data_IF_402590699704
#
_entry.id   IF_402590699704
#
_cell.length_a   1.000
_cell.length_b   1.000
_cell.length_c   1.000
_cell.angle_alpha   90.00
_cell.angle_beta   90.00
_cell.angle_gamma   90.00
#
_symmetry.space_group_name_H-M   'P 1'
#
loop_
_entity.id
_entity.type
_entity.pdbx_description
1 polymer ?
#
# COMPACT_ATOMS: atom_id res chain seq x y z
N UNK A 1 11.19 33.22 45.90
CA UNK A 1 9.92 32.99 44.73
C UNK A 1 10.15 31.95 43.86
N UNK A 2 9.76 30.76 44.27
CA UNK A 2 8.08 30.09 43.76
C UNK A 2 8.83 29.63 42.06
N UNK A 3 8.94 28.64 41.78
CA UNK A 3 8.19 27.28 41.87
C UNK A 3 6.68 27.08 40.77
N UNK A 4 6.76 26.66 39.83
CA UNK A 4 5.64 25.92 39.81
C UNK A 4 5.83 24.60 38.72
N UNK A 5 6.11 23.53 38.84
CA UNK A 5 5.99 22.60 38.58
C UNK A 5 4.59 22.01 38.10
N UNK A 6 4.11 22.04 36.45
CA UNK A 6 2.50 21.17 36.21
C UNK A 6 2.79 19.88 36.61
N UNK A 7 2.18 19.70 37.58
CA UNK A 7 1.73 18.24 37.85
C UNK A 7 1.00 17.93 36.56
N UNK A 8 1.03 17.11 35.88
CA UNK A 8 -0.21 16.52 34.93
C UNK A 8 -0.66 15.30 35.75
N UNK A 9 -1.73 15.32 36.47
CA UNK A 9 -2.52 14.95 37.01
C UNK A 9 -2.99 13.50 35.92
N UNK A 10 -2.66 12.08 35.76
CA UNK A 10 -3.04 11.14 35.24
C UNK A 10 -4.55 11.05 35.76
N UNK A 11 -6.01 11.18 35.22
CA UNK A 11 -7.22 10.68 35.38
C UNK A 11 -6.73 9.09 34.92
N UNK A 12 -7.17 8.16 35.84
CA UNK A 12 -7.07 6.78 35.53
C UNK A 12 -8.59 6.60 34.79
N UNK A 13 -8.57 6.32 33.21
CA UNK A 13 -9.63 5.82 32.99
C UNK A 13 -9.79 4.30 33.17
N UNK A 14 -10.87 4.08 33.97
CA UNK A 14 -10.59 2.57 34.47
C UNK A 14 -11.45 1.93 33.45
N UNK A 15 -11.09 1.03 32.28
CA UNK A 15 -11.46 0.33 31.59
C UNK A 15 -11.56 -1.20 32.30
N UNK A 16 -12.46 -1.56 32.90
CA UNK A 16 -13.15 -2.11 33.62
C UNK A 16 -13.34 -3.33 32.68
N UNK A 17 -12.49 -3.84 32.22
CA UNK A 17 -12.84 -4.97 31.39
C UNK A 17 -11.86 -6.37 32.22
N UNK A 18 -12.77 -7.10 33.06
CA UNK A 18 -11.97 -8.36 33.52
C UNK A 18 -11.82 -9.51 32.16
N UNK A 19 -11.09 -9.41 31.18
CA UNK A 19 -10.71 -10.73 30.62
C UNK A 19 -10.01 -11.64 31.70
N UNK A 20 -10.63 -13.14 31.75
CA UNK A 20 -9.66 -13.94 31.99
C UNK A 20 -8.37 -14.07 31.57
N UNK A 21 -7.02 -14.06 31.74
CA UNK A 21 -6.16 -14.73 31.36
C UNK A 21 -6.50 -15.78 29.95
N UNK A 22 -6.60 -15.43 28.88
CA UNK A 22 -6.72 -15.95 27.94
C UNK A 22 -5.08 -16.09 27.69
N UNK A 23 -5.01 -17.62 26.95
CA UNK A 23 -3.87 -17.63 26.34
C UNK A 23 -3.41 -16.83 25.65
N UNK A 24 -1.60 -16.14 25.07
CA UNK A 24 -1.53 -14.60 24.45
C UNK A 24 -1.22 -15.66 23.29
N UNK A 25 -1.89 -14.76 22.83
CA UNK A 25 -2.13 -14.86 21.19
C UNK A 25 -0.77 -15.32 20.58
N UNK A 26 -1.21 -16.37 19.41
CA UNK A 26 -0.51 -16.18 18.55
C UNK A 26 0.27 -14.74 17.18
N UNK A 27 1.29 -14.80 17.04
CA UNK A 27 1.76 -14.10 15.96
C UNK A 27 0.82 -14.01 15.08
N UNK A 28 0.33 -15.13 14.66
CA UNK A 28 -1.01 -14.89 13.49
C UNK A 28 -2.03 -14.69 13.85
N UNK A 29 -2.78 -15.00 15.23
CA UNK A 29 -3.61 -14.45 15.53
C UNK A 29 -3.62 -12.73 15.94
N UNK A 30 -2.56 -12.25 16.21
CA UNK A 30 -2.29 -11.10 16.30
C UNK A 30 -2.44 -10.40 15.03
N UNK A 31 -1.91 -10.88 14.00
CA UNK A 31 -1.45 -10.71 12.37
C UNK A 31 -3.16 -10.17 11.78
N UNK A 32 -3.78 -11.54 12.05
CA UNK A 32 -5.10 -11.25 11.11
C UNK A 32 -6.12 -10.39 11.46
N UNK A 33 -6.08 -9.84 13.16
CA UNK A 33 -6.82 -8.98 14.05
C UNK A 33 -6.03 -7.87 13.45
N UNK A 34 -4.84 -7.30 13.72
CA UNK A 34 -4.13 -5.96 12.94
C UNK A 34 -4.40 -5.90 12.24
N UNK A 35 -4.29 -7.05 10.68
CA UNK A 35 -4.27 -6.32 9.26
C UNK A 35 -5.59 -5.84 9.11
N UNK A 36 -6.83 -6.47 9.75
CA UNK A 36 -8.36 -5.71 9.37
C UNK A 36 -8.17 -4.34 10.21
N UNK A 37 -7.38 -4.38 11.49
CA UNK A 37 -8.01 -2.70 11.91
C UNK A 37 -6.91 -1.68 11.58
N UNK A 38 -5.52 -2.22 10.63
CA UNK A 38 -5.15 -1.45 9.78
C UNK A 38 -5.97 -0.20 8.82
N UNK A 39 -7.31 -1.01 8.27
CA UNK A 39 -7.91 -0.55 7.32
C UNK A 39 -8.64 0.54 7.65
N UNK A 40 -8.78 0.37 9.30
CA UNK A 40 -9.54 1.42 9.55
C UNK A 40 -8.46 2.81 10.95
N UNK A 41 -7.57 2.23 10.48
CA UNK A 41 -6.53 3.52 11.06
C UNK A 41 -6.12 2.94 12.46
N UNK A 42 -6.50 1.85 13.09
CA UNK A 42 -6.51 1.51 14.55
C UNK A 42 -4.74 0.82 14.71
N UNK A 43 -3.84 1.49 14.49
CA UNK A 43 -2.62 0.93 14.71
C UNK A 43 -1.92 0.32 16.74
N UNK A 44 -1.86 1.60 17.34
CA UNK A 44 -1.60 1.91 18.80
C UNK A 44 -1.69 0.60 19.32
N UNK A 45 -2.78 0.07 19.31
CA UNK A 45 -3.11 -1.49 20.04
C UNK A 45 -1.68 -2.88 19.87
N UNK A 46 -2.04 -2.79 18.40
CA UNK A 46 -1.08 -3.45 18.30
C UNK A 46 0.73 -3.38 18.12
N UNK A 47 0.60 -2.10 18.14
CA UNK A 47 2.67 -1.55 18.38
C UNK A 47 2.54 -2.20 19.68
N UNK A 48 1.73 -2.02 20.83
CA UNK A 48 2.15 -2.08 22.27
C UNK A 48 1.99 -3.52 22.76
N UNK A 49 0.51 -4.77 22.30
CA UNK A 49 0.47 -6.21 22.27
C UNK A 49 1.71 -6.94 21.29
N UNK A 50 2.16 -6.37 20.17
CA UNK A 50 3.33 -7.13 19.51
C UNK A 50 4.77 -6.74 20.29
N UNK A 51 5.06 -5.81 20.85
CA UNK A 51 5.70 -4.43 21.57
C UNK A 51 6.30 -5.99 22.94
N UNK A 52 4.80 -6.13 23.69
CA UNK A 52 4.85 -7.01 25.23
C UNK A 52 5.25 -8.41 24.40
N UNK A 53 4.50 -9.02 23.76
CA UNK A 53 4.76 -10.25 23.08
C UNK A 53 6.08 -10.78 22.71
N UNK A 54 7.01 -9.54 21.95
CA UNK A 54 8.39 -9.91 21.76
C UNK A 54 9.42 -10.06 22.94
N UNK A 55 9.25 -8.90 23.74
CA UNK A 55 9.78 -9.25 24.86
C UNK A 55 9.74 -9.96 25.77
N UNK A 56 8.33 -10.55 25.95
CA UNK A 56 8.17 -12.13 26.90
C UNK A 56 8.59 -12.80 25.87
N UNK A 57 8.88 -13.04 24.63
CA UNK A 57 9.77 -13.87 24.09
C UNK A 57 11.11 -14.20 24.27
N UNK A 58 11.31 -12.92 24.07
CA UNK A 58 13.12 -12.73 23.99
C UNK A 58 13.41 -13.20 25.35
N UNK A 59 12.88 -13.37 26.19
CA UNK A 59 13.29 -13.85 27.85
C UNK A 59 13.25 -15.01 28.30
N UNK A 60 12.09 -15.95 26.84
CA UNK A 60 12.67 -17.12 26.96
C UNK A 60 13.70 -17.85 26.25
N UNK A 61 13.98 -19.27 26.95
CA UNK A 61 15.15 -19.65 26.20
C UNK A 61 15.16 -20.06 24.47
N UNK A 62 16.30 -19.98 23.81
CA UNK A 62 16.01 -20.31 22.10
C UNK A 62 16.18 -21.88 21.53
N UNK A 63 14.95 -22.00 22.03
CA UNK A 63 14.27 -22.84 21.48
C UNK A 63 13.61 -22.72 19.94
N UNK A 64 13.63 -23.67 19.30
CA UNK A 64 13.35 -23.70 17.97
C UNK A 64 11.88 -23.39 17.99
N UNK A 65 10.73 -23.41 18.34
CA UNK A 65 9.42 -23.02 18.34
C UNK A 65 9.41 -21.31 18.92
N UNK A 66 10.20 -21.19 20.02
CA UNK A 66 10.43 -19.28 20.35
C UNK A 66 11.07 -19.00 18.93
N UNK A 67 11.63 -19.16 18.56
CA UNK A 67 12.37 -18.07 17.27
C UNK A 67 11.60 -18.31 16.76
N UNK A 68 11.05 -19.23 16.14
CA UNK A 68 9.88 -19.01 15.14
C UNK A 68 8.81 -18.14 15.45
N UNK A 69 8.58 -18.31 16.93
CA UNK A 69 7.22 -17.44 16.93
C UNK A 69 7.62 -15.93 16.80
N UNK A 70 9.13 -15.49 17.34
CA UNK A 70 9.80 -14.39 17.80
C UNK A 70 9.96 -14.07 15.99
N UNK A 71 10.61 -14.42 15.36
CA UNK A 71 10.45 -14.44 13.88
C UNK A 71 9.30 -13.50 13.78
N UNK A 72 8.29 -14.36 13.46
CA UNK A 72 6.79 -13.83 13.06
C UNK A 72 6.52 -12.99 13.85
N UNK A 73 6.75 -12.48 14.99
CA UNK A 73 6.19 -11.08 15.55
C UNK A 73 6.93 -10.30 15.27
N UNK A 74 8.28 -10.17 15.01
CA UNK A 74 9.01 -9.29 14.52
C UNK A 74 8.54 -8.64 13.49
N UNK A 75 8.51 -10.04 12.04
CA UNK A 75 8.02 -9.93 10.33
C UNK A 75 6.30 -8.66 10.80
N UNK A 76 5.53 -9.41 11.61
CA UNK A 76 4.10 -8.71 11.84
C UNK A 76 4.20 -7.29 12.27
N UNK A 77 5.26 -7.36 13.33
CA UNK A 77 5.49 -5.54 13.64
C UNK A 77 6.25 -4.84 12.33
N UNK A 78 7.02 -4.73 11.92
CA UNK A 78 7.75 -4.50 10.49
C UNK A 78 6.75 -4.69 9.74
N UNK A 79 5.29 -5.42 9.24
CA UNK A 79 4.19 -5.80 8.25
C UNK A 79 3.57 -4.06 8.67
N UNK A 80 3.30 -4.21 9.97
CA UNK A 80 2.38 -2.85 10.69
C UNK A 80 2.91 -1.63 10.52
N UNK A 81 4.38 -1.48 10.98
CA UNK A 81 4.67 0.20 10.12
C UNK A 81 4.82 0.22 8.79
N UNK A 82 5.14 -0.34 8.10
CA UNK A 82 5.04 -0.92 6.37
C UNK A 82 3.79 -0.44 6.07
N UNK A 83 2.29 -0.57 6.53
CA UNK A 83 1.35 -0.10 6.72
C UNK A 83 1.15 1.30 6.63
N UNK A 84 1.56 1.60 8.17
CA UNK A 84 1.73 3.09 8.44
C UNK A 84 2.45 4.02 7.66
N UNK A 85 3.58 3.34 6.72
CA UNK A 85 3.71 4.19 5.88
C UNK A 85 3.05 4.58 4.94
N UNK A 86 2.68 3.89 4.11
CA UNK A 86 1.36 3.97 3.65
C UNK A 86 0.60 4.86 3.58
N UNK A 87 -0.16 4.67 5.24
CA UNK A 87 -0.93 5.54 5.41
C UNK A 87 -0.72 7.02 5.49
N UNK A 88 0.59 7.53 6.49
CA UNK A 88 1.28 8.91 6.47
C UNK A 88 1.80 8.98 4.43
N UNK A 89 1.10 8.66 3.60
CA UNK A 89 2.08 8.84 2.24
C UNK A 89 3.41 9.03 2.37
N UNK A 90 4.23 8.51 3.01
CA UNK A 90 5.59 8.62 2.41
C UNK A 90 5.95 8.25 1.34
N UNK A 91 6.99 9.25 1.36
CA UNK A 91 8.02 9.59 -0.29
C UNK A 91 9.23 9.24 0.01
N UNK A 92 10.42 9.76 -0.67
CA UNK A 92 11.65 10.30 -1.37
C UNK A 92 11.97 11.43 -0.24
N UNK A 93 10.95 12.18 -0.19
CA UNK A 93 11.33 14.15 0.04
C UNK A 93 10.35 13.60 1.61
N UNK A 94 9.60 12.82 1.93
CA UNK A 94 8.93 12.71 3.35
C UNK A 94 8.78 11.40 4.00
N UNK A 95 9.38 11.56 5.17
CA UNK A 95 9.48 10.22 6.28
C UNK A 95 9.29 10.63 7.45
N UNK A 96 8.62 9.84 8.67
CA UNK A 96 8.58 9.90 9.89
C UNK A 96 9.30 9.02 10.46
N UNK A 97 11.06 9.68 10.90
CA UNK A 97 12.41 8.70 11.21
C UNK A 97 12.10 7.77 12.47
N UNK A 98 11.13 7.81 13.34
CA UNK A 98 10.85 6.64 14.39
C UNK A 98 10.08 5.96 13.55
N UNK A 99 9.34 5.88 12.57
CA UNK A 99 8.90 4.98 11.71
C UNK A 99 9.70 3.98 10.96
N UNK A 100 10.43 4.60 10.76
CA UNK A 100 11.28 4.32 9.48
C UNK A 100 12.38 3.02 9.91
N UNK A 101 12.85 3.87 11.39
CA UNK A 101 13.58 2.70 12.31
C UNK A 101 13.22 2.02 13.16
N UNK A 102 11.69 2.08 13.27
CA UNK A 102 10.97 1.09 13.82
C UNK A 102 10.87 -0.42 12.50
N UNK A 103 10.19 0.13 11.21
CA UNK A 103 10.41 -1.05 10.16
C UNK A 103 11.59 -1.53 10.32
N UNK A 104 12.79 -1.13 9.76
CA UNK A 104 14.15 -1.13 9.61
C UNK A 104 14.48 -2.18 10.60
N UNK A 105 14.96 -2.01 12.00
CA UNK A 105 14.58 -2.66 13.14
C UNK A 105 14.23 -4.01 13.13
N UNK A 106 12.86 -3.97 13.20
CA UNK A 106 11.98 -5.04 12.95
C UNK A 106 12.24 -6.35 12.02
N UNK A 107 12.44 -5.70 10.60
CA UNK A 107 12.88 -6.59 9.32
C UNK A 107 14.15 -7.08 9.62
N UNK A 108 15.17 -6.54 10.00
CA UNK A 108 16.57 -7.06 10.32
C UNK A 108 16.21 -7.95 11.13
N UNK A 109 15.55 -7.76 12.60
CA UNK A 109 15.43 -9.01 13.40
C UNK A 109 15.10 -9.86 12.35
N UNK A 110 13.94 -10.21 11.33
CA UNK A 110 13.51 -11.12 11.10
C UNK A 110 14.01 -11.89 10.30
N UNK A 111 14.85 -11.10 9.77
CA UNK A 111 16.15 -11.53 8.87
C UNK A 111 16.86 -12.62 9.70
N UNK A 112 17.33 -11.89 10.71
CA UNK A 112 18.40 -12.23 11.46
C UNK A 112 18.00 -13.82 11.71
N UNK A 113 16.69 -13.77 12.36
CA UNK A 113 16.20 -14.90 12.86
C UNK A 113 16.39 -15.75 12.00
N UNK A 114 15.38 -16.08 10.84
CA UNK A 114 15.51 -16.85 9.74
C UNK A 114 16.52 -17.28 9.33
N UNK A 115 17.24 -16.25 9.33
CA UNK A 115 18.45 -17.11 8.68
C UNK A 115 19.61 -18.06 9.55
N UNK A 116 19.23 -17.80 11.10
CA UNK A 116 19.71 -18.60 11.79
C UNK A 116 18.82 -19.93 12.35
N UNK A 117 17.58 -19.74 12.16
CA UNK A 117 16.86 -20.80 12.04
C UNK A 117 17.26 -21.92 10.60
N UNK A 118 17.22 -21.40 9.43
CA UNK A 118 17.69 -22.00 8.43
C UNK A 118 18.97 -22.81 8.65
N UNK A 119 20.27 -22.28 9.61
CA UNK A 119 21.50 -23.13 9.29
C UNK A 119 21.05 -24.55 9.97
N UNK A 120 19.82 -24.26 10.33
CA UNK A 120 19.38 -25.68 11.83
C UNK A 120 19.45 -26.38 10.86
N UNK A 121 19.99 -28.21 11.01
CA UNK A 121 19.77 -29.13 10.30
C UNK A 121 18.63 -29.54 10.75
N UNK A 122 18.46 -29.87 12.39
CA UNK A 122 16.64 -30.15 12.83
C UNK A 122 15.59 -29.90 12.66
N UNK A 123 15.68 -28.48 11.72
CA UNK A 123 14.28 -27.87 11.24
C UNK A 123 13.37 -28.77 10.58
N UNK A 124 12.07 -28.93 11.01
CA UNK A 124 10.84 -29.37 10.40
C UNK A 124 10.98 -28.93 8.82
N UNK A 125 10.48 -29.47 7.43
CA UNK A 125 10.44 -28.76 6.43
C UNK A 125 9.14 -27.48 6.23
N UNK A 126 8.02 -27.74 6.86
CA UNK A 126 7.04 -26.62 7.21
C UNK A 126 7.94 -25.57 7.55
N UNK A 127 8.57 -25.59 8.90
CA UNK A 127 8.98 -24.07 9.25
C UNK A 127 10.32 -23.90 8.91
N UNK A 128 10.76 -24.38 8.08
CA UNK A 128 12.10 -24.18 6.89
C UNK A 128 11.19 -23.32 5.46
N UNK A 129 10.13 -23.71 5.18
CA UNK A 129 9.31 -23.37 4.20
C UNK A 129 8.78 -21.57 5.16
N UNK A 130 8.28 -22.04 6.22
CA UNK A 130 7.77 -20.36 7.25
C UNK A 130 9.13 -19.32 7.00
N UNK A 131 10.40 -20.12 7.42
CA UNK A 131 11.48 -19.19 7.88
C UNK A 131 12.07 -18.50 6.52
N UNK A 132 11.79 -19.70 5.22
CA UNK A 132 12.24 -18.69 3.48
C UNK A 132 11.22 -17.81 3.11
N UNK A 133 9.93 -18.04 3.86
CA UNK A 133 8.79 -17.14 3.52
C UNK A 133 9.08 -15.55 4.22
N UNK A 134 9.35 -15.47 5.23
CA UNK A 134 9.50 -14.48 6.40
C UNK A 134 10.56 -13.90 5.92
N UNK A 135 11.68 -14.59 5.89
CA UNK A 135 12.76 -13.67 5.56
C UNK A 135 12.98 -13.08 4.32
N UNK A 136 12.18 -13.72 2.98
CA UNK A 136 11.83 -13.32 1.48
C UNK A 136 10.92 -12.17 1.52
N UNK A 137 10.13 -12.03 2.13
CA UNK A 137 9.18 -11.07 2.24
C UNK A 137 9.42 -9.90 3.33
N UNK A 138 10.38 -10.35 4.51
CA UNK A 138 11.20 -9.22 5.06
C UNK A 138 12.01 -8.26 3.95
N UNK A 139 12.99 -8.95 3.36
CA UNK A 139 13.97 -8.83 2.45
C UNK A 139 13.31 -7.58 1.36
N UNK A 140 12.27 -8.41 0.34
CA UNK A 140 10.85 -7.86 -0.15
C UNK A 140 10.59 -6.37 0.30
N UNK A 141 10.03 -6.45 1.30
CA UNK A 141 9.55 -5.01 2.15
C UNK A 141 10.94 -4.08 2.36
N UNK A 142 12.00 -4.37 2.67
CA UNK A 142 13.36 -3.86 3.14
C UNK A 142 13.49 -3.08 1.13
N UNK A 143 13.56 -3.89 0.79
CA UNK A 143 13.94 -3.36 -1.23
C UNK A 143 13.04 -2.65 -1.38
N UNK A 144 11.78 -2.43 -1.27
CA UNK A 144 10.51 -1.67 -1.76
C UNK A 144 11.14 0.00 -1.08
N UNK A 145 11.24 0.14 0.26
CA UNK A 145 11.47 1.13 0.55
C UNK A 145 12.60 1.83 0.37
N UNK A 146 13.75 1.23 0.18
CA UNK A 146 14.90 1.54 -0.63
C UNK A 146 14.83 1.90 -1.68
N UNK A 147 13.98 1.20 -2.30
CA UNK A 147 13.30 1.70 -3.52
C UNK A 147 12.52 3.06 -3.65
N UNK A 148 12.18 3.27 -2.35
CA UNK A 148 11.26 4.56 -2.59
C UNK A 148 12.04 5.97 -1.88
N UNK A 149 13.13 5.78 -1.45
CA UNK A 149 14.53 6.48 -1.11
C UNK A 149 15.46 6.60 -2.28
N UNK A 150 15.21 6.65 -3.15
CA UNK A 150 16.11 6.22 -4.49
C UNK A 150 17.53 5.52 -4.44
N UNK A 151 17.53 4.23 -3.68
CA UNK A 151 18.41 3.28 -3.22
C UNK A 151 18.66 2.00 -4.30
N UNK A 152 18.24 2.49 -5.41
CA UNK A 152 17.74 1.52 -6.48
C UNK A 152 18.35 0.32 -6.69
N UNK A 153 19.82 0.40 -6.55
CA UNK A 153 20.57 -0.79 -6.89
C UNK A 153 20.91 -1.52 -5.25
N UNK A 154 20.92 -1.16 -4.39
CA UNK A 154 20.67 -2.45 -3.30
C UNK A 154 19.13 -3.09 -2.96
N UNK A 155 17.62 -2.29 -4.02
CA UNK A 155 16.58 -2.56 -3.53
C UNK A 155 16.19 -3.52 -4.55
N UNK A 156 17.04 -3.52 -5.64
CA UNK A 156 17.22 -4.55 -6.74
C UNK A 156 17.95 -5.81 -6.55
N UNK A 157 18.81 -6.14 -5.85
CA UNK A 157 19.58 -6.79 -5.15
C UNK A 157 18.99 -7.72 -4.40
N UNK A 158 18.59 -7.22 -3.20
CA UNK A 158 17.47 -7.64 -2.20
C UNK A 158 16.22 -8.36 -2.84
N UNK A 159 15.97 -7.38 -3.80
CA UNK A 159 14.55 -7.72 -4.32
C UNK A 159 14.76 -9.44 -5.19
N UNK A 160 15.96 -9.71 -5.48
CA UNK A 160 16.21 -11.11 -6.26
C UNK A 160 16.28 -12.15 -5.26
N UNK A 161 17.09 -11.54 -3.99
CA UNK A 161 17.19 -12.32 -2.64
C UNK A 161 15.53 -12.85 -2.29
N UNK A 162 14.94 -12.42 -1.98
CA UNK A 162 13.70 -12.11 -1.96
C UNK A 162 12.83 -12.72 -2.54
N UNK A 163 12.70 -12.52 -4.00
CA UNK A 163 11.97 -14.08 -5.30
C UNK A 163 12.37 -15.39 -4.90
N UNK A 164 13.89 -15.09 -4.79
CA UNK A 164 14.49 -16.77 -4.32
C UNK A 164 14.05 -17.49 -3.71
N UNK A 165 13.60 -16.72 -2.16
CA UNK A 165 13.49 -16.78 -1.09
C UNK A 165 12.12 -17.44 -0.69
N UNK A 166 11.06 -16.95 -1.90
CA UNK A 166 9.63 -16.90 -1.70
C UNK A 166 9.57 -18.37 -2.87
N UNK A 167 10.53 -18.42 -3.35
CA UNK A 167 10.46 -19.63 -4.40
C UNK A 167 10.78 -21.33 -3.62
N UNK A 168 11.70 -20.83 -3.22
CA UNK A 168 12.66 -21.91 -1.96
C UNK A 168 11.07 -22.02 -0.85
N UNK A 169 10.19 -21.20 -0.56
CA UNK A 169 9.33 -21.49 0.48
C UNK A 169 8.08 -22.70 -0.35
N UNK A 170 8.02 -22.25 -1.57
CA UNK A 170 6.77 -22.79 -2.16
C UNK A 170 7.41 -23.85 -3.04
N UNK A 171 8.58 -24.57 -2.88
CA UNK A 171 9.72 -25.53 -3.48
C UNK A 171 9.46 -26.77 -2.41
N UNK A 172 8.99 -26.04 -0.85
CA UNK A 172 8.90 -26.51 0.36
C UNK A 172 7.93 -26.85 0.45
N UNK A 173 6.74 -25.87 0.46
CA UNK A 173 5.30 -26.10 0.71
C UNK A 173 4.44 -25.53 -0.31
N UNK A 174 4.56 -26.06 -1.19
CA UNK A 174 3.45 -25.69 -2.37
C UNK A 174 1.83 -25.11 -1.98
N UNK A 175 1.33 -25.48 -0.96
CA UNK A 175 0.20 -24.63 -0.25
C UNK A 175 0.54 -23.43 0.63
N UNK A 176 2.08 -22.40 0.58
CA UNK A 176 2.19 -21.75 1.29
C UNK A 176 1.11 -20.31 0.71
N UNK A 177 -0.25 -19.95 0.66
CA UNK A 177 -0.48 -19.29 0.09
C UNK A 177 -0.18 -18.04 -0.28
N UNK A 178 0.17 -17.57 0.96
CA UNK A 178 0.83 -15.87 0.96
C UNK A 178 2.31 -15.94 0.43
N UNK A 179 3.14 -16.76 0.37
CA UNK A 179 3.89 -16.46 -0.57
C UNK A 179 4.04 -16.51 -2.19
N UNK A 180 2.88 -16.63 -2.74
CA UNK A 180 1.96 -15.95 -4.28
C UNK A 180 1.76 -15.39 -4.19
N UNK A 181 1.08 -13.91 -2.98
CA UNK A 181 1.23 -12.92 -3.05
C UNK A 181 2.86 -12.14 -3.42
N UNK A 182 3.56 -12.75 -1.97
CA UNK A 182 5.19 -12.29 -2.21
C UNK A 182 5.84 -12.33 -3.56
N UNK A 183 5.48 -13.18 -4.70
CA UNK A 183 5.91 -13.25 -5.34
C UNK A 183 5.47 -12.21 -6.91
N UNK A 184 4.33 -12.47 -6.31
CA UNK A 184 2.77 -11.75 -7.42
C UNK A 184 3.14 -9.87 -7.55
N UNK A 185 3.63 -10.06 -6.23
CA UNK A 185 3.92 -8.37 -5.92
C UNK A 185 5.13 -8.19 -6.87
N UNK A 186 6.11 -8.89 -6.42
CA UNK A 186 7.68 -8.71 -6.80
C UNK A 186 7.68 -8.70 -8.60
N UNK A 187 6.84 -10.03 -8.96
CA UNK A 187 7.23 -9.93 -10.66
C UNK A 187 6.34 -9.26 -11.39
N UNK A 188 5.34 -8.53 -10.64
CA UNK A 188 4.89 -7.41 -11.67
C UNK A 188 5.53 -6.50 -11.15
N UNK A 189 5.85 -5.95 -9.91
CA UNK A 189 6.30 -4.31 -9.88
C UNK A 189 7.99 -4.57 -10.47
N UNK A 190 8.90 -5.16 -10.33
CA UNK A 190 9.65 -5.29 -11.55
C UNK A 190 9.80 -5.53 -12.98
N UNK A 191 8.50 -5.84 -13.21
CA UNK A 191 8.71 -5.95 -14.71
C UNK A 191 7.97 -4.07 -15.40
N UNK A 192 6.94 -4.18 -14.13
CA UNK A 192 6.39 -2.47 -14.44
C UNK A 192 7.49 -0.93 -14.69
N UNK A 193 8.37 -1.56 -14.00
CA UNK A 193 9.40 -0.61 -13.43
C UNK A 193 10.51 -0.52 -14.79
N UNK A 194 10.72 -1.84 -15.16
CA UNK A 194 11.20 -1.86 -16.37
C UNK A 194 13.09 -1.64 -16.17
N UNK A 195 13.67 -1.30 -17.21
CA UNK A 195 14.79 -1.64 -17.32
C UNK A 195 16.04 -2.44 -16.93
N UNK A 196 16.79 -2.12 -16.46
CA UNK A 196 18.23 -3.01 -16.20
C UNK A 196 17.82 -3.95 -15.15
N UNK A 197 16.67 -3.21 -14.16
CA UNK A 197 16.08 -4.50 -13.36
C UNK A 197 15.36 -5.33 -13.74
N UNK A 198 14.49 -5.40 -15.02
CA UNK A 198 13.91 -6.34 -15.58
C UNK A 198 14.85 -7.05 -16.15
N UNK A 199 15.67 -6.71 -16.41
CA UNK A 199 16.46 -7.22 -17.48
C UNK A 199 17.55 -8.30 -16.97
N UNK A 200 17.92 -7.69 -15.89
CA UNK A 200 19.08 -8.56 -14.62
C UNK A 200 18.08 -9.70 -14.41
N UNK A 201 16.99 -9.43 -13.37
CA UNK A 201 16.28 -10.12 -12.29
C UNK A 201 15.19 -11.17 -13.78
N UNK A 202 14.98 -10.65 -14.47
CA UNK A 202 13.94 -11.43 -15.54
C UNK A 202 14.11 -11.93 -16.25
N UNK A 203 15.60 -11.63 -17.14
CA UNK A 203 15.97 -11.57 -18.37
C UNK A 203 15.32 -10.65 -19.15
N UNK A 204 14.58 -9.80 -19.20
CA UNK A 204 13.88 -8.75 -19.78
C UNK A 204 12.60 -9.48 -20.24
N UNK A 205 11.86 -10.92 -19.41
CA UNK A 205 10.59 -11.11 -19.74
C UNK A 205 9.50 -10.20 -19.14
N UNK A 206 8.11 -10.18 -19.96
CA UNK A 206 7.34 -9.69 -19.17
C UNK A 206 6.73 -10.59 -18.45
N UNK A 207 6.69 -10.52 -17.15
CA UNK A 207 6.17 -11.19 -15.97
C UNK A 207 4.61 -10.78 -15.42
N UNK A 208 3.86 -9.74 -15.97
CA UNK A 208 3.00 -8.39 -15.21
C UNK A 208 1.74 -9.57 -14.97
N UNK A 209 1.78 -10.44 -15.95
CA UNK A 209 0.28 -11.11 -16.36
C UNK A 209 0.59 -12.45 -15.09
N UNK A 210 2.29 -13.26 -14.87
CA UNK A 210 1.94 -14.06 -14.27
C UNK A 210 2.47 -13.48 -12.58
N UNK A 211 2.58 -12.58 -12.59
CA UNK A 211 2.25 -11.91 -11.46
C UNK A 211 0.89 -11.62 -10.48
N UNK A 212 0.35 -10.97 -11.50
CA UNK A 212 -1.29 -10.86 -10.91
C UNK A 212 -2.03 -12.03 -10.93
N UNK A 213 -1.59 -13.55 -11.47
CA UNK A 213 -2.11 -14.43 -11.38
C UNK A 213 -1.64 -15.10 -10.27
N UNK A 214 -0.38 -14.97 -9.46
CA UNK A 214 -0.07 -15.65 -8.44
C UNK A 214 -0.93 -14.84 -7.52
N UNK A 215 -0.98 -13.77 -7.36
CA UNK A 215 -1.78 -12.48 -6.16
C UNK A 215 -3.52 -13.31 -6.05
N UNK A 216 -4.17 -13.64 -7.62
CA UNK A 216 -5.28 -13.90 -7.52
C UNK A 216 -5.20 -15.69 -6.84
N UNK A 217 -4.52 -16.58 -7.35
CA UNK A 217 -4.28 -17.73 -6.88
C UNK A 217 -4.20 -17.57 -5.17
N UNK A 218 -3.26 -16.84 -5.02
CA UNK A 218 -3.25 -16.61 -3.41
C UNK A 218 -4.53 -16.02 -3.03
N UNK A 219 -5.56 -15.56 -3.74
CA UNK A 219 -7.23 -14.56 -2.96
C UNK A 219 -7.88 -16.20 -3.40
N UNK A 220 -7.74 -17.25 -3.80
CA UNK A 220 -8.73 -18.11 -3.73
C UNK A 220 -8.39 -19.30 -2.63
N UNK A 221 -7.36 -19.20 -1.70
CA UNK A 221 -7.56 -19.52 -0.52
C UNK A 221 -7.58 -18.73 0.86
N UNK A 222 -7.79 -19.32 1.88
CA UNK A 222 -7.76 -18.52 3.22
C UNK A 222 -5.83 -18.06 3.34
N UNK A 223 -6.00 -16.73 3.31
CA UNK A 223 -4.43 -16.06 3.77
C UNK A 223 -4.52 -14.57 4.58
N UNK A 224 -3.28 -14.70 5.19
CA UNK A 224 -3.78 -13.64 6.44
C UNK A 224 -3.43 -12.25 5.37
N UNK A 225 -2.67 -12.10 4.21
CA UNK A 225 -2.19 -11.39 3.55
C UNK A 225 -3.46 -10.36 3.17
N UNK A 226 -4.92 -11.42 2.87
CA UNK A 226 -6.43 -10.61 1.96
C UNK A 226 -6.09 -9.34 1.88
N UNK A 227 -6.29 -8.35 2.79
CA UNK A 227 -6.85 -7.08 2.47
C UNK A 227 -5.63 -6.51 1.82
N UNK A 228 -4.51 -6.96 2.37
CA UNK A 228 -3.98 -6.03 1.38
C UNK A 228 -2.86 -6.99 0.38
N UNK A 229 -3.84 -8.16 -0.40
CA UNK A 229 -3.49 -8.87 -1.68
C UNK A 229 -4.44 -8.05 -2.50
N UNK A 230 -6.02 -7.71 -2.08
CA UNK A 230 -7.06 -6.77 -2.57
C UNK A 230 -6.66 -5.85 -3.06
N UNK A 231 -6.16 -5.06 -1.94
CA UNK A 231 -5.65 -3.60 -2.40
C UNK A 231 -4.79 -3.56 -3.45
N UNK A 232 -3.58 -4.53 -2.89
CA UNK A 232 -2.74 -3.97 -4.41
C UNK A 232 -2.78 -4.27 -5.47
N UNK A 233 -3.88 -5.62 -5.90
CA UNK A 233 -4.50 -6.35 -6.90
C UNK A 233 -4.80 -5.06 -7.78
N UNK A 234 -6.34 -4.35 -6.65
CA UNK A 234 -6.96 -3.08 -7.70
C UNK A 234 -6.03 -2.30 -8.21
N UNK A 235 -5.15 -2.12 -7.29
CA UNK A 235 -4.25 -0.82 -8.03
C UNK A 235 -3.22 -1.36 -9.25
N UNK A 236 -2.83 -2.65 -9.07
CA UNK A 236 -2.46 -3.16 -10.47
C UNK A 236 -3.04 -2.86 -11.28
N UNK A 237 -4.41 -3.60 -11.43
CA UNK A 237 -5.45 -3.55 -12.31
C UNK A 237 -5.94 -1.94 -12.72
N UNK A 238 -5.91 -0.97 -11.65
CA UNK A 238 -5.98 0.57 -11.82
C UNK A 238 -4.85 0.79 -13.12
N UNK A 239 -3.43 0.51 -12.75
CA UNK A 239 -2.61 0.71 -13.52
C UNK A 239 -2.06 0.05 -14.92
N UNK A 240 -2.76 -1.09 -14.97
CA UNK A 240 -2.75 -1.62 -16.34
C UNK A 240 -3.69 -1.00 -17.69
N UNK A 241 -5.19 -0.47 -17.15
CA UNK A 241 -5.53 0.60 -17.65
C UNK A 241 -4.71 1.37 -18.19
N UNK A 242 -4.36 1.68 -17.78
CA UNK A 242 -3.47 3.20 -18.43
C UNK A 242 -1.78 2.41 -18.87
N UNK A 243 -1.37 1.62 -19.15
CA UNK A 243 0.01 1.12 -19.49
C UNK A 243 -0.28 1.22 -20.67
N UNK A 244 1.08 1.99 -21.37
CA UNK A 244 0.82 2.30 -22.51
C UNK A 244 1.31 0.74 -23.63
N UNK A 245 1.70 0.14 -22.52
CA UNK A 245 2.47 -1.45 -23.43
C UNK A 245 0.92 -1.92 -23.47
N UNK A 246 -0.14 -1.88 -23.08
CA UNK A 246 -1.44 -2.32 -23.39
C UNK A 246 -2.25 -1.64 -24.18
N UNK A 247 -2.01 -0.04 -24.69
CA UNK A 247 -2.44 -0.12 -25.75
C UNK A 247 -2.65 -0.85 -27.12
N UNK A 248 -4.18 -0.55 -27.53
CA UNK A 248 -4.63 -1.49 -28.62
C UNK A 248 -5.04 -3.39 -28.36
N UNK A 249 -4.45 -3.31 -27.26
CA UNK A 249 -4.48 -4.89 -27.11
C UNK A 249 -6.54 -5.27 -27.03
N UNK A 250 -6.47 -6.61 -27.96
CA UNK A 250 -8.34 -6.94 -27.71
C UNK A 250 -8.38 -7.11 -26.64
N UNK A 251 -9.84 -7.55 -26.44
CA UNK A 251 -10.72 -7.55 -24.95
C UNK A 251 -10.37 -9.22 -24.53
N UNK A 252 -9.99 -9.94 -25.66
CA UNK A 252 -9.34 -11.25 -25.14
C UNK A 252 -8.21 -10.95 -24.41
N UNK A 253 -7.49 -10.49 -24.63
CA UNK A 253 -6.01 -10.26 -23.63
C UNK A 253 -6.58 -9.96 -22.13
N UNK A 254 -5.77 -10.55 -20.92
CA UNK A 254 -5.91 -10.76 -20.10
C UNK A 254 -5.94 -9.31 -19.37
N UNK A 255 -4.51 -8.61 -20.10
CA UNK A 255 -4.18 -7.51 -19.31
C UNK A 255 -4.48 -5.94 -20.69
N UNK A 256 -5.38 -6.84 -21.57
CA UNK A 256 -6.53 -5.49 -22.35
C UNK A 256 -6.76 -4.32 -21.19
N UNK A 257 -7.05 -3.18 -21.61
CA UNK A 257 -7.37 -1.66 -20.72
C UNK A 257 -8.55 -2.51 -20.11
N UNK A 258 -9.69 -2.88 -21.25
CA UNK A 258 -11.06 -3.30 -20.49
C UNK A 258 -10.89 -4.15 -19.97
N UNK A 259 -10.71 -5.63 -19.77
CA UNK A 259 -10.14 -6.78 -18.94
C UNK A 259 -9.94 -6.10 -17.86
N UNK A 260 -8.51 -5.31 -17.85
CA UNK A 260 -7.90 -4.74 -16.19
C UNK A 260 -9.08 -4.02 -15.57
N UNK A 261 -9.82 -3.27 -16.47
CA UNK A 261 -10.88 -2.08 -15.76
C UNK A 261 -11.81 -3.16 -15.15
N UNK A 262 -12.53 -4.28 -15.67
CA UNK A 262 -13.37 -5.11 -15.54
C UNK A 262 -12.81 -5.72 -13.86
N UNK A 263 -11.89 -6.78 -14.21
CA UNK A 263 -11.09 -6.91 -12.74
C UNK A 263 -11.16 -5.81 -11.64
N UNK A 264 -10.72 -4.25 -12.23
CA UNK A 264 -10.93 -3.83 -10.66
C UNK A 264 -11.80 -3.11 -10.39
N UNK A 265 -12.60 -2.98 -10.92
CA UNK A 265 -14.37 -3.22 -9.96
C UNK A 265 -14.49 -4.22 -9.68
N UNK A 266 -14.45 -5.07 -10.09
CA UNK A 266 -14.82 -6.61 -9.69
C UNK A 266 -14.06 -6.81 -7.88
N UNK A 267 -12.59 -6.62 -7.97
CA UNK A 267 -11.77 -6.37 -6.45
C UNK A 267 -12.19 -5.16 -6.00
N UNK A 268 -12.60 -4.30 -6.06
CA UNK A 268 -13.03 -2.96 -5.76
C UNK A 268 -14.43 -3.15 -4.95
N UNK A 269 -15.49 -4.39 -5.63
CA UNK A 269 -16.73 -4.17 -4.73
C UNK A 269 -16.36 -5.74 -4.13
N UNK A 270 -15.93 -6.26 -4.19
CA UNK A 270 -15.30 -7.19 -2.79
C UNK A 270 -15.03 -6.88 -1.80
N UNK A 271 -13.51 -5.76 -2.07
CA UNK A 271 -12.75 -5.15 -0.98
C UNK A 271 -14.28 -4.42 0.01
N UNK A 272 -14.73 -3.76 -0.68
CA UNK A 272 -15.57 -3.28 0.35
C UNK A 272 -16.73 -3.98 0.79
N UNK A 273 -17.40 -4.51 -0.07
CA UNK A 273 -18.75 -5.93 0.60
C UNK A 273 -17.38 -6.03 1.63
N UNK A 274 -16.38 -6.80 1.95
CA UNK A 274 -15.94 -7.64 2.77
C UNK A 274 -15.60 -6.72 4.26
N UNK A 275 -14.72 -5.64 3.69
CA UNK A 275 -14.29 -4.61 4.83
C UNK A 275 -14.71 -3.13 5.29
N UNK A 276 -15.62 -2.72 4.43
CA UNK A 276 -16.55 -1.75 4.64
C UNK A 276 -17.78 -1.85 4.46
N UNK A 277 -18.56 -2.33 3.87
CA UNK A 277 -19.82 -2.57 4.17
C UNK A 277 -21.05 -3.26 4.91
N UNK A 278 -20.09 -4.38 5.60
CA UNK A 278 -20.58 -5.23 6.32
C UNK A 278 -20.30 -4.98 7.98
N UNK A 279 -19.22 -4.22 8.10
CA UNK A 279 -18.45 -4.13 9.29
C UNK A 279 -18.81 -2.52 9.53
N UNK A 280 -19.40 -2.27 10.10
CA UNK A 280 -19.95 -0.55 10.52
C UNK A 280 -18.88 -0.20 12.28
N UNK A 281 -17.93 0.38 11.86
CA UNK A 281 -17.14 0.87 12.60
C UNK A 281 -17.44 2.08 13.52
N UNK A 282 -18.35 2.26 14.60
CA UNK A 282 -18.52 3.47 14.65
C UNK A 282 -17.87 4.70 15.02
N UNK A 283 -17.50 6.14 14.39
CA UNK A 283 -16.42 6.84 14.64
C UNK A 283 -15.36 6.55 13.16
N UNK A 284 -15.76 5.64 12.10
CA UNK A 284 -14.86 5.47 11.06
C UNK A 284 -15.39 6.15 10.05
N UNK A 285 -14.06 7.44 9.77
CA UNK A 285 -14.62 8.55 8.75
C UNK A 285 -14.47 7.82 7.00
N UNK A 286 -14.13 6.86 7.02
CA UNK A 286 -13.59 5.81 5.63
C UNK A 286 -12.36 5.22 5.31
N UNK A 287 -11.84 5.24 4.43
CA UNK A 287 -10.85 4.69 3.91
C UNK A 287 -10.13 5.56 2.36
N UNK A 288 -9.43 6.76 3.17
CA UNK A 288 -8.62 7.29 2.20
C UNK A 288 -7.71 6.76 0.92
N UNK A 289 -7.52 5.50 1.22
CA UNK A 289 -6.18 4.55 0.04
C UNK A 289 -7.36 4.05 -0.88
N UNK A 290 -8.59 3.50 -0.33
CA UNK A 290 -10.29 2.93 -1.33
C UNK A 290 -10.55 4.07 -1.79
N UNK A 291 -10.85 5.37 -1.25
CA UNK A 291 -11.65 6.46 -2.10
C UNK A 291 -10.68 7.04 -3.52
N UNK A 292 -9.34 7.00 -2.82
CA UNK A 292 -8.44 7.20 -3.90
C UNK A 292 -8.65 6.66 -5.19
N UNK A 293 -8.49 5.02 -5.14
CA UNK A 293 -8.51 4.21 -6.08
C UNK A 293 -9.91 4.82 -6.89
N UNK A 294 -10.82 4.93 -5.83
CA UNK A 294 -12.45 5.13 -6.43
C UNK A 294 -12.17 6.23 -7.52
N UNK A 295 -11.76 7.61 -6.99
CA UNK A 295 -11.56 8.97 -7.94
C UNK A 295 -10.86 8.63 -9.03
N UNK A 296 -9.53 7.98 -9.16
CA UNK A 296 -8.80 7.64 -9.88
C UNK A 296 -9.73 6.99 -10.80
N UNK A 297 -10.33 5.87 -10.72
CA UNK A 297 -11.17 4.94 -11.67
C UNK A 297 -12.00 5.89 -11.84
N UNK A 298 -12.78 6.83 -11.67
CA UNK A 298 -13.68 7.41 -12.19
C UNK A 298 -13.20 8.54 -12.78
N UNK A 299 -12.08 8.80 -12.80
CA UNK A 299 -11.39 9.72 -13.85
C UNK A 299 -11.32 9.05 -15.09
N UNK A 300 -10.91 7.55 -15.33
CA UNK A 300 -10.38 6.92 -16.07
C UNK A 300 -11.34 6.59 -16.90
N UNK A 301 -12.70 6.56 -15.76
CA UNK A 301 -14.57 6.01 -16.68
C UNK A 301 -14.99 7.78 -17.44
N UNK A 302 -14.15 8.65 -17.17
CA UNK A 302 -15.06 9.99 -17.61
C UNK A 302 -16.02 11.05 -16.49
N UNK A 303 -16.60 10.07 -15.73
CA UNK A 303 -17.02 10.24 -14.76
C UNK A 303 -16.59 11.12 -13.60
N UNK A 304 -16.52 12.54 -13.65
CA UNK A 304 -15.70 13.42 -12.96
C UNK A 304 -16.20 14.03 -12.01
N UNK A 305 -17.76 13.91 -11.57
CA UNK A 305 -18.84 14.03 -10.89
C UNK A 305 -18.27 12.86 -9.69
N UNK A 306 -18.03 11.59 -10.00
CA UNK A 306 -18.10 10.84 -9.10
C UNK A 306 -16.56 11.11 -8.74
N UNK A 307 -15.77 11.04 -9.28
CA UNK A 307 -14.29 11.60 -9.31
C UNK A 307 -13.82 12.27 -8.28
N UNK A 308 -14.94 13.68 -8.11
CA UNK A 308 -14.74 15.04 -7.30
C UNK A 308 -15.62 14.82 -5.97
N UNK A 309 -16.25 13.91 -5.79
CA UNK A 309 -16.98 13.21 -4.73
C UNK A 309 -15.52 12.43 -3.97
N UNK A 310 -15.31 11.55 -4.23
CA UNK A 310 -14.00 10.47 -4.44
C UNK A 310 -13.04 11.27 -3.73
N UNK A 311 -12.47 12.09 -4.33
CA UNK A 311 -11.46 13.06 -3.88
C UNK A 311 -11.57 13.67 -2.57
N UNK A 312 -13.17 14.06 -2.56
CA UNK A 312 -13.36 15.12 -1.19
C UNK A 312 -13.46 14.16 0.02
N UNK A 313 -13.39 13.01 -0.15
CA UNK A 313 -14.12 11.97 0.75
C UNK A 313 -12.59 11.53 1.32
N UNK A 314 -11.53 11.69 0.58
CA UNK A 314 -10.30 11.40 0.54
C UNK A 314 -9.85 12.33 1.19
N UNK A 315 -9.89 13.77 1.15
CA UNK A 315 -9.26 14.77 1.44
C UNK A 315 -9.67 14.72 2.93
N UNK A 316 -11.10 14.45 3.30
CA UNK A 316 -11.63 14.90 4.47
C UNK A 316 -11.22 14.00 5.77
N UNK A 317 -11.37 12.49 5.06
CA UNK A 317 -10.62 11.40 5.55
C UNK A 317 -9.27 11.89 5.90
N UNK A 318 -8.57 12.44 4.95
CA UNK A 318 -6.62 12.52 5.32
C UNK A 318 -7.37 13.88 6.54
N UNK A 319 -7.85 14.91 6.59
CA UNK A 319 -7.73 16.06 7.74
C UNK A 319 -9.01 15.19 8.87
N UNK A 320 -9.34 14.83 9.13
CA UNK A 320 -9.44 13.64 10.39
C UNK A 320 -8.41 12.84 10.65
N UNK A 321 -7.39 12.32 10.02
CA UNK A 321 -6.44 11.72 10.29
C UNK A 321 -5.44 12.88 11.27
N UNK A 322 -5.62 13.47 10.80
CA UNK A 322 -4.47 14.98 10.82
C UNK A 322 -4.87 15.50 12.32
N UNK A 323 -6.45 16.01 12.23
CA UNK A 323 -7.22 16.73 13.30
C UNK A 323 -7.36 15.89 14.72
N UNK A 324 -7.72 14.62 14.26
CA UNK A 324 -8.55 14.14 15.54
C UNK A 324 -7.58 12.91 16.13
N UNK A 325 -6.81 12.14 14.93
CA UNK A 325 -5.85 11.37 15.27
C UNK A 325 -4.39 11.56 15.61
N UNK A 326 -4.06 12.80 15.44
CA UNK A 326 -2.50 13.11 15.49
C UNK A 326 -1.52 12.74 14.03
N UNK A 327 -1.95 12.01 12.99
CA UNK A 327 -1.18 11.47 11.98
C UNK A 327 -0.37 12.05 11.31
N UNK A 328 0.99 12.56 11.23
CA UNK A 328 1.46 12.92 10.52
C UNK A 328 1.42 12.37 8.89
N UNK A 329 0.68 12.82 8.25
CA UNK A 329 0.03 12.77 7.09
C UNK A 329 0.95 13.56 6.23
N UNK A 330 1.41 13.16 4.93
CA UNK A 330 2.16 13.73 3.99
C UNK A 330 1.34 15.06 3.31
N UNK A 331 2.12 16.74 3.66
CA UNK A 331 1.39 17.56 3.59
C UNK A 331 1.11 17.61 1.87
N UNK A 332 2.30 16.97 1.16
CA UNK A 332 1.85 17.09 -0.50
C UNK A 332 1.06 16.25 -0.88
N UNK A 333 0.55 15.19 -0.15
CA UNK A 333 -0.45 14.40 0.01
C UNK A 333 -2.13 15.55 -0.14
N UNK A 334 -1.86 16.31 0.68
CA UNK A 334 -3.42 17.29 0.59
C UNK A 334 -3.45 18.20 -0.57
N UNK A 335 -2.21 18.74 -0.83
CA UNK A 335 -2.10 19.46 -2.14
C UNK A 335 -2.68 18.54 -3.45
N UNK A 336 -2.02 17.17 -3.53
CA UNK A 336 -2.33 16.32 -4.74
C UNK A 336 -3.54 15.51 -4.20
N UNK A 337 -4.44 15.63 -3.69
CA UNK A 337 -5.82 15.33 -3.23
C UNK A 337 -6.69 16.85 -4.22
N UNK A 338 -6.21 17.52 -3.42
CA UNK A 338 -7.00 19.14 -3.91
C UNK A 338 -7.06 19.23 -5.51
N UNK A 339 -6.02 19.15 -5.93
CA UNK A 339 -5.39 19.24 -7.27
C UNK A 339 -6.18 18.29 -8.20
N UNK A 340 -6.46 17.17 -7.61
CA UNK A 340 -7.46 15.96 -8.50
C UNK A 340 -8.74 17.10 -7.91
N UNK A 341 -9.30 17.20 -7.41
CA UNK A 341 -10.67 17.87 -7.10
C UNK A 341 -11.11 19.20 -7.90
N UNK A 342 -9.54 19.99 -8.05
CA UNK A 342 -9.98 21.01 -8.78
C UNK A 342 -9.79 21.05 -10.23
N UNK A 343 -8.99 19.45 -11.06
CA UNK A 343 -9.14 19.01 -11.93
C UNK A 343 -10.83 18.76 -12.21
N UNK A 344 -11.31 17.89 -11.40
CA UNK A 344 -12.71 17.52 -11.41
C UNK A 344 -13.62 18.92 -11.96
N UNK A 345 -13.18 19.58 -11.07
CA UNK A 345 -14.21 20.66 -11.44
C UNK A 345 -13.99 21.69 -12.63
N UNK A 346 -12.84 21.45 -13.34
CA UNK A 346 -12.88 22.35 -14.48
C UNK A 346 -13.20 21.24 -15.89
N UNK A 347 -13.44 19.74 -15.76
CA UNK A 347 -13.70 18.68 -16.69
C UNK A 347 -15.20 19.37 -16.53
N UNK A 348 -15.73 19.73 -15.74
CA UNK A 348 -17.28 19.60 -14.85
C UNK A 348 -17.81 21.32 -15.69
N UNK A 349 -16.89 21.98 -15.72
CA UNK A 349 -16.96 23.54 -15.94
C UNK A 349 -17.14 23.85 -17.06
N UNK A 350 -16.05 22.47 -17.94
CA UNK A 350 -16.27 22.55 -19.72
C UNK A 350 -17.41 22.21 -20.41
N UNK A 351 -18.21 21.21 -19.59
CA UNK A 351 -19.01 20.41 -19.94
C UNK A 351 -20.38 21.41 -20.09
N UNK A 352 -20.27 22.60 -19.36
CA UNK A 352 -21.28 23.91 -19.49
C UNK A 352 -20.74 25.20 -20.04
N UNK A 353 -19.69 24.72 -20.37
CA UNK A 353 -19.36 26.13 -21.16
C UNK A 353 -19.65 26.09 -22.60
N UNK A 354 -19.35 24.60 -22.93
CA UNK A 354 -19.90 24.18 -24.56
C UNK A 354 -20.68 24.62 -24.25
N UNK A 355 -21.71 24.64 -23.19
CA UNK A 355 -23.46 25.05 -23.18
C UNK A 355 -23.70 26.62 -23.75
N UNK A 356 -22.67 27.46 -22.76
CA UNK A 356 -22.72 29.20 -22.27
C UNK A 356 -21.71 29.69 -23.27
N UNK A 357 -20.81 29.33 -24.00
CA UNK A 357 -19.87 30.11 -24.51
C UNK A 357 -19.14 31.29 -24.05
N UNK A 358 -18.75 30.95 -22.65
CA UNK A 358 -17.72 31.77 -22.23
C UNK A 358 -16.51 30.72 -21.47
N UNK A 359 -15.20 31.52 -22.40
CA UNK A 359 -13.61 30.99 -22.07
C UNK A 359 -12.89 31.55 -20.77
N UNK A 360 -13.06 32.69 -20.07
CA UNK A 360 -12.16 33.25 -19.35
C UNK A 360 -11.81 32.59 -18.37
N UNK A 361 -13.17 32.09 -17.36
CA UNK A 361 -12.67 31.35 -16.26
C UNK A 361 -12.02 29.33 -16.22
N UNK A 362 -12.47 29.34 -17.40
CA UNK A 362 -12.60 27.70 -17.68
C UNK A 362 -10.76 27.88 -18.39
N UNK A 363 -10.26 28.61 -19.15
CA UNK A 363 -8.69 29.16 -19.69
C UNK A 363 -7.98 28.94 -18.59
N UNK A 364 -8.37 29.78 -17.94
CA UNK A 364 -7.37 30.56 -16.54
C UNK A 364 -7.03 29.46 -16.05
N UNK A 365 -7.93 28.41 -15.35
CA UNK A 365 -7.74 27.06 -14.27
C UNK A 365 -6.99 25.99 -15.25
N UNK A 366 -7.16 25.50 -16.56
CA UNK A 366 -6.69 24.91 -17.57
C UNK A 366 -5.07 25.38 -17.15
N UNK A 367 -4.72 26.69 -17.36
CA UNK A 367 -3.79 27.10 -17.73
C UNK A 367 -3.03 26.60 -16.27
N UNK A 368 -3.20 27.28 -14.95
CA UNK A 368 -2.92 27.53 -13.84
C UNK A 368 -2.60 25.17 -13.17
N UNK A 369 -3.19 24.63 -13.74
CA UNK A 369 -3.03 23.35 -13.43
C UNK A 369 -2.25 22.70 -14.20
N UNK A 370 -2.18 22.95 -15.52
CA UNK A 370 -0.73 22.68 -16.06
C UNK A 370 0.77 23.27 -15.84
N UNK A 371 0.46 24.20 -15.82
CA UNK A 371 1.49 25.25 -14.73
C UNK A 371 2.03 24.32 -13.86
N UNK A 372 1.23 23.90 -12.61
CA UNK A 372 1.20 23.39 -11.74
C UNK A 372 1.79 21.82 -11.62
N UNK A 373 1.38 21.18 -12.51
CA UNK A 373 1.88 20.09 -13.30
C UNK A 373 3.19 20.22 -13.56
N UNK A 374 3.65 21.65 -14.99
CA UNK A 374 4.93 21.27 -14.86
C UNK A 374 5.73 21.80 -13.88
N UNK A 375 5.28 22.02 -12.53
CA UNK A 375 6.31 22.87 -11.64
C UNK A 375 6.88 22.05 -10.89
N UNK A 376 6.40 20.04 -11.08
CA UNK A 376 6.50 19.61 -9.98
C UNK A 376 5.61 18.82 -9.17
N UNK A 377 4.22 19.52 -9.49
CA UNK A 377 2.94 19.29 -8.78
C UNK A 377 2.39 17.97 -9.50
N UNK A 378 1.71 17.01 -8.34
CA UNK A 378 1.28 16.06 -8.83
C UNK A 378 -0.08 16.07 -7.78
N UNK A 379 -1.45 15.23 -9.69
CA UNK A 379 -2.54 14.91 -9.02
C UNK A 379 -2.76 13.22 -8.19
N UNK A 380 -1.73 12.68 -8.22
CA UNK A 380 -1.50 11.36 -7.17
C UNK A 380 -0.41 11.47 -6.79
N UNK A 381 -0.62 10.65 -5.60
CA UNK A 381 0.96 10.46 -4.76
C UNK A 381 0.78 8.73 -4.74
N UNK A 382 1.99 8.57 -5.50
CA UNK A 382 1.99 7.22 -6.11
C UNK A 382 3.55 6.75 -5.58
N UNK A 383 3.89 5.85 -4.88
CA UNK A 383 5.48 5.24 -4.28
C UNK A 383 6.37 5.30 -5.89
N UNK A 384 5.45 4.39 -6.38
CA UNK A 384 6.82 4.18 -8.14
C UNK A 384 6.63 5.39 -8.61
N UNK A 385 7.61 6.00 -9.14
CA UNK A 385 7.71 7.65 -9.48
C UNK A 385 7.40 7.49 -11.57
N UNK A 386 7.43 5.78 -11.59
CA UNK A 386 7.15 5.72 -13.45
C UNK A 386 5.89 5.75 -13.14
N UNK A 387 5.10 4.70 -12.53
CA UNK A 387 3.43 4.48 -12.39
C UNK A 387 2.72 6.11 -12.33
N UNK A 388 3.31 6.53 -11.07
CA UNK A 388 2.56 8.13 -10.77
C UNK A 388 2.92 8.93 -11.89
N UNK A 389 3.75 8.84 -13.15
CA UNK A 389 4.33 9.92 -13.86
C UNK A 389 2.82 9.31 -14.95
N UNK A 390 2.98 8.12 -15.45
CA UNK A 390 1.96 7.44 -16.05
C UNK A 390 0.46 7.64 -15.92
N UNK A 391 0.48 7.84 -14.78
CA UNK A 391 -1.62 8.04 -13.68
C UNK A 391 -1.38 9.79 -13.94
N UNK A 392 -0.07 10.37 -13.83
CA UNK A 392 -0.42 11.61 -14.31
C UNK A 392 -0.72 12.11 -15.68
N UNK A 393 -0.15 11.62 -16.52
CA UNK A 393 -0.12 11.62 -17.85
C UNK A 393 -1.40 11.47 -18.61
N UNK A 394 -2.40 10.79 -17.61
CA UNK A 394 -3.78 10.74 -18.04
C UNK A 394 -4.90 12.51 -17.52
N UNK A 395 -4.23 12.80 -16.29
CA UNK A 395 -4.71 13.83 -16.04
C UNK A 395 -4.05 15.20 -16.76
N UNK A 396 -2.52 15.20 -17.81
CA UNK A 396 -1.89 16.16 -18.16
C UNK A 396 -2.67 16.48 -19.80
N UNK A 397 -2.63 15.02 -20.07
CA UNK A 397 -3.03 15.20 -21.34
C UNK A 397 -4.38 15.43 -21.93
N UNK A 398 -5.31 15.11 -20.65
CA UNK A 398 -7.06 15.51 -20.54
C UNK A 398 -6.59 16.88 -20.43
N UNK A 399 -6.18 17.94 -19.49
CA UNK A 399 -5.56 19.21 -19.53
C UNK A 399 -5.27 20.39 -20.92
N UNK A 400 -4.40 19.57 -21.73
CA UNK A 400 -3.46 19.61 -22.78
C UNK A 400 -4.85 19.28 -24.03
N UNK A 401 -5.46 19.28 -23.89
CA UNK A 401 -6.50 18.42 -24.96
C UNK A 401 -7.46 19.79 -24.97
N UNK A 402 -7.89 19.88 -23.41
CA UNK A 402 -8.79 20.80 -23.25
C UNK A 402 -8.31 22.44 -23.56
N UNK A 403 -7.33 22.28 -23.07
CA UNK A 403 -5.92 24.09 -23.66
C UNK A 403 -5.98 24.11 -25.15
N UNK A 404 -6.19 23.26 -26.11
CA UNK A 404 -6.81 22.93 -27.76
C UNK A 404 -7.76 22.99 -28.23
N UNK A 405 -8.91 22.65 -27.25
CA UNK A 405 -10.14 22.65 -28.16
C UNK A 405 -10.99 23.98 -27.94
N UNK A 406 -10.06 24.69 -26.55
CA UNK A 406 -10.87 26.26 -26.19
C UNK A 406 -9.75 27.05 -26.30
N UNK A 407 -8.78 26.86 -27.24
CA UNK A 407 -7.95 28.34 -27.25
C UNK A 407 -7.37 28.54 -26.68
N UNK A 408 -7.18 28.01 -25.09
CA UNK A 408 -6.28 28.14 -24.30
C UNK A 408 -4.51 28.21 -24.75
#
# INVERSE_FOLDING_TARGET
MILLAVVLVGIPVSVSGKDSPSEPMSAYEMAEKAVIDTLYYRYDPWFDRFARRIRELESKPESIPNQLELMKLYFYSAALYAELTHTLSFTESYQVESIRKSFQSNSQKTIDIANKLLERENLRQSDRADAFFFLGVAEGYVALLEYGEGHILSALIDGLRADNHLEDALSLDPHHADAHVGLGVYRYGNTRLGGLGNFILQGGQDLRLTGLKHIERALKNKILSRPLALKTLIWFYISEQINPANEGLAESDSLSPKTARRRALELMKEYETRYFTNVPIEGFPGNKGFEMMRAIQAVLDGDYLSAKEHFTMALDISRHLIDHRGFKVNPKYLDTVKAGIEFCDLMLLEHTANLAKKPNPLCTGVIQQIRFIEKGGSMVEYQSAKIRREIQDVFYNRLKSMSKEHDC
#
